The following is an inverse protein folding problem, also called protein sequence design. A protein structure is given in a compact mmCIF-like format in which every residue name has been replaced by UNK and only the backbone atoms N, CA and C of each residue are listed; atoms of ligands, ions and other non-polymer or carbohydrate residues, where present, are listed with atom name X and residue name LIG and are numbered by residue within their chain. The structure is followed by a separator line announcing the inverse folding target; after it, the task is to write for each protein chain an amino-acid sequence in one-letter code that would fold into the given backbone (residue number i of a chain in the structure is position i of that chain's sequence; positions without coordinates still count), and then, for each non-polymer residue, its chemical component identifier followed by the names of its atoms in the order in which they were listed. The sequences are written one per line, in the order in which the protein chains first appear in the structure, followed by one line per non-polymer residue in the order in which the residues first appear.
data_IF_477411034372
#
_entry.id   IF_477411034372
#
_cell.length_a   1.000
_cell.length_b   1.000
_cell.length_c   1.000
_cell.angle_alpha   90.00
_cell.angle_beta   90.00
_cell.angle_gamma   90.00
#
_symmetry.space_group_name_H-M   'P 1'
#
loop_
_entity.id
_entity.type
_entity.pdbx_description
1 polymer ?
#
# COMPACT_ATOMS: atom_id res chain seq x y z
N UNK A 1 4.57 35.71 10.39
CA UNK A 1 5.32 34.91 9.53
C UNK A 1 4.17 34.14 8.86
N UNK A 2 3.43 34.15 7.87
CA UNK A 2 2.35 33.58 7.77
C UNK A 2 2.27 31.93 7.39
N UNK A 3 1.57 31.07 8.45
CA UNK A 3 1.21 29.92 8.58
C UNK A 3 1.25 29.24 7.34
N UNK A 4 0.27 30.09 6.56
CA UNK A 4 -0.62 29.66 5.38
C UNK A 4 0.82 29.77 3.81
N UNK A 5 2.01 29.96 3.89
CA UNK A 5 2.95 30.03 3.11
C UNK A 5 3.73 29.39 3.41
N UNK A 6 3.76 28.41 4.41
CA UNK A 6 4.53 27.22 4.56
C UNK A 6 3.68 26.66 4.32
N UNK A 7 2.36 26.00 4.97
CA UNK A 7 1.55 24.65 4.55
C UNK A 7 1.64 24.91 2.75
N UNK A 8 1.61 25.92 1.99
CA UNK A 8 1.49 25.74 0.69
C UNK A 8 3.04 25.25 -0.25
N UNK A 9 3.97 25.51 0.69
CA UNK A 9 5.14 25.28 0.29
C UNK A 9 5.57 23.77 0.71
N UNK A 10 4.94 22.46 1.77
CA UNK A 10 4.88 21.46 2.01
C UNK A 10 3.81 20.93 1.07
N UNK A 11 2.89 21.19 0.74
CA UNK A 11 1.96 20.91 -0.17
C UNK A 11 2.52 20.28 -1.41
N UNK A 12 3.69 21.33 -1.97
CA UNK A 12 4.14 21.13 -3.38
C UNK A 12 4.98 20.35 -3.54
N UNK A 13 6.07 19.76 -2.19
CA UNK A 13 6.78 19.46 -1.93
C UNK A 13 6.36 17.71 -2.17
N UNK A 14 5.05 17.24 -1.37
CA UNK A 14 4.63 15.88 -1.41
C UNK A 14 3.84 15.89 -2.60
N UNK A 15 3.01 17.01 -3.77
CA UNK A 15 2.50 16.50 -4.82
C UNK A 15 3.16 15.66 -5.80
N UNK A 16 4.13 15.97 -6.30
CA UNK A 16 4.91 14.62 -6.75
C UNK A 16 5.04 13.39 -6.37
N UNK A 17 4.89 12.99 -5.45
CA UNK A 17 4.70 11.87 -4.83
C UNK A 17 3.29 11.14 -5.09
N UNK A 18 2.55 12.23 -4.55
CA UNK A 18 0.92 12.00 -4.52
C UNK A 18 0.74 11.73 -5.81
N UNK A 19 1.17 12.54 -7.12
CA UNK A 19 0.65 12.68 -7.92
C UNK A 19 1.01 10.99 -9.08
N UNK A 20 1.77 10.30 -8.33
CA UNK A 20 2.43 9.17 -8.97
C UNK A 20 1.60 8.14 -8.22
N UNK A 21 1.48 8.12 -7.23
CA UNK A 21 0.32 7.24 -6.58
C UNK A 21 -0.74 7.52 -6.81
N UNK A 22 -1.64 8.37 -7.29
CA UNK A 22 -2.95 8.71 -7.74
C UNK A 22 -3.09 8.34 -9.36
N UNK A 23 -1.82 8.17 -10.35
CA UNK A 23 -2.09 7.57 -11.37
C UNK A 23 -2.36 6.29 -11.93
N UNK A 24 -1.84 5.23 -10.78
CA UNK A 24 -1.98 4.13 -10.77
C UNK A 24 -3.46 3.51 -11.25
N UNK A 25 -3.92 3.84 -10.23
CA UNK A 25 -5.46 3.74 -9.94
C UNK A 25 -6.79 4.49 -11.65
N UNK A 26 -5.91 5.39 -12.08
CA UNK A 26 -6.52 6.14 -13.00
C UNK A 26 -6.62 5.23 -14.35
N UNK A 27 -5.67 4.87 -14.69
CA UNK A 27 -5.10 3.92 -15.66
C UNK A 27 -5.56 2.50 -15.92
N UNK A 28 -6.14 1.87 -14.34
CA UNK A 28 -6.99 0.64 -14.42
C UNK A 28 -8.34 1.32 -14.80
N UNK A 29 -9.07 2.47 -14.93
CA UNK A 29 -10.60 2.40 -15.05
C UNK A 29 -10.19 3.45 -16.36
N UNK A 30 -9.24 3.74 -17.34
CA UNK A 30 -9.52 3.79 -18.61
C UNK A 30 -9.41 2.58 -19.78
N UNK A 31 -8.72 1.60 -18.89
CA UNK A 31 -8.68 0.67 -20.28
C UNK A 31 -10.31 -0.40 -20.20
N UNK A 32 -10.88 -0.20 -19.92
CA UNK A 32 -12.27 -0.77 -19.89
C UNK A 32 -13.27 -0.57 -20.51
N UNK A 33 -13.66 0.43 -21.73
CA UNK A 33 -13.89 0.75 -22.58
C UNK A 33 -13.89 0.36 -24.28
N UNK A 34 -12.74 -0.02 -24.13
CA UNK A 34 -12.57 0.34 -25.91
C UNK A 34 -12.57 -0.97 -26.49
N UNK A 35 -12.89 -2.16 -25.59
CA UNK A 35 -12.23 -3.79 -25.65
C UNK A 35 -13.38 -4.71 -24.69
N UNK A 36 -14.77 -4.23 -24.98
CA UNK A 36 -15.64 -5.49 -24.05
C UNK A 36 -15.63 -7.03 -24.81
N UNK A 37 -13.68 -7.46 -24.93
CA UNK A 37 -13.63 -9.03 -25.06
C UNK A 37 -14.26 -9.45 -23.72
N UNK A 38 -15.07 -10.59 -24.17
CA UNK A 38 -15.38 -11.36 -23.09
C UNK A 38 -14.30 -11.98 -22.23
N UNK A 39 -13.37 -11.53 -21.30
CA UNK A 39 -12.77 -11.67 -20.38
C UNK A 39 -13.21 -13.10 -19.85
N UNK A 40 -14.25 -13.50 -19.55
CA UNK A 40 -15.01 -14.69 -18.58
C UNK A 40 -14.11 -15.88 -18.52
N UNK A 41 -13.35 -16.26 -19.89
CA UNK A 41 -12.57 -17.71 -19.87
C UNK A 41 -11.65 -17.11 -19.96
N UNK A 42 -11.23 -15.79 -19.57
CA UNK A 42 -9.49 -15.58 -19.25
C UNK A 42 -9.49 -15.08 -17.82
N UNK A 43 -10.15 -14.81 -17.18
CA UNK A 43 -10.20 -14.44 -15.79
C UNK A 43 -11.23 -15.64 -14.93
N UNK A 44 -12.23 -16.49 -15.31
CA UNK A 44 -12.87 -17.34 -14.77
C UNK A 44 -12.24 -18.32 -13.99
N UNK A 45 -11.04 -18.86 -14.53
CA UNK A 45 -10.11 -19.09 -13.18
C UNK A 45 -9.15 -18.58 -12.96
N UNK A 46 -9.01 -17.31 -12.82
CA UNK A 46 -7.89 -17.06 -11.64
C UNK A 46 -8.86 -16.58 -10.41
N UNK A 47 -8.42 -17.96 -9.19
CA UNK A 47 -8.23 -18.10 -8.13
C UNK A 47 -7.26 -17.46 -7.52
N UNK A 48 -7.18 -16.49 -6.70
CA UNK A 48 -6.15 -15.86 -5.60
C UNK A 48 -5.79 -16.24 -4.14
N UNK A 49 -7.17 -16.95 -3.93
CA UNK A 49 -7.13 -17.32 -2.74
C UNK A 49 -6.68 -18.45 -1.72
N UNK A 50 -5.60 -18.92 -2.79
CA UNK A 50 -4.41 -19.74 -2.32
C UNK A 50 -3.20 -18.66 -2.08
N UNK A 51 -2.73 -17.90 -2.96
CA UNK A 51 -2.21 -16.35 -2.95
C UNK A 51 -2.24 -15.94 -1.58
N UNK A 52 -3.36 -15.10 -2.13
CA UNK A 52 -3.94 -14.77 -0.69
C UNK A 52 -3.00 -15.02 0.97
N UNK A 53 -3.67 -16.67 1.40
CA UNK A 53 -3.32 -17.10 2.10
C UNK A 53 -2.45 -17.47 2.27
N UNK A 54 -1.22 -17.51 1.59
CA UNK A 54 0.32 -17.84 1.77
C UNK A 54 0.93 -16.34 1.38
N UNK A 55 0.31 -14.92 1.38
CA UNK A 55 0.97 -13.63 1.75
C UNK A 55 0.42 -13.72 3.00
N UNK A 56 -0.61 -13.80 3.77
CA UNK A 56 -1.36 -13.18 4.99
C UNK A 56 -0.46 -14.45 6.47
N UNK A 57 0.25 -15.21 5.52
CA UNK A 57 0.96 -16.26 6.42
C UNK A 57 2.10 -15.55 6.78
N UNK A 58 2.74 -15.14 5.63
CA UNK A 58 4.06 -14.39 5.79
C UNK A 58 4.02 -13.14 6.32
N UNK A 59 3.06 -12.50 5.95
CA UNK A 59 3.06 -11.23 7.13
C UNK A 59 2.76 -11.43 7.90
N UNK A 60 2.03 -12.05 8.79
CA UNK A 60 1.74 -12.75 9.87
C UNK A 60 3.00 -13.21 11.01
N UNK A 61 3.95 -13.77 10.11
CA UNK A 61 5.03 -13.56 10.99
C UNK A 61 5.92 -12.74 11.16
N UNK A 62 6.23 -11.57 10.32
CA UNK A 62 6.80 -10.95 9.94
C UNK A 62 6.25 -10.04 11.32
N UNK A 63 4.42 -9.54 11.34
CA UNK A 63 4.49 -8.18 12.12
C UNK A 63 4.79 -9.49 13.64
N UNK A 64 4.21 -10.98 13.94
CA UNK A 64 4.92 -11.33 15.23
C UNK A 64 6.34 -10.86 15.91
N UNK A 65 7.41 -10.86 14.51
CA UNK A 65 8.86 -10.74 14.78
C UNK A 65 8.92 -9.36 14.99
N UNK A 66 8.12 -8.45 14.42
CA UNK A 66 7.83 -6.70 14.73
C UNK A 66 7.45 -7.00 16.61
N UNK A 67 6.04 -7.36 16.70
CA UNK A 67 5.97 -7.11 17.64
C UNK A 67 7.05 -7.46 19.32
N UNK A 68 7.32 -8.85 18.56
CA UNK A 68 8.50 -9.23 19.64
C UNK A 68 9.38 -8.26 19.60
N UNK A 69 10.25 -8.01 18.66
CA UNK A 69 11.26 -7.37 18.69
C UNK A 69 10.94 -5.49 19.29
N UNK A 70 9.94 -5.05 19.29
CA UNK A 70 9.52 -3.56 19.66
C UNK A 70 9.50 -4.24 21.33
N UNK A 71 8.74 -5.16 21.58
CA UNK A 71 8.23 -5.34 23.57
C UNK A 71 9.71 -5.31 23.82
N UNK A 72 10.91 -6.30 22.85
CA UNK A 72 12.24 -6.44 23.92
C UNK A 72 12.49 -5.26 23.79
N UNK A 73 12.88 -4.50 23.18
CA UNK A 73 13.23 -2.89 22.85
C UNK A 73 12.53 -1.83 23.98
N UNK A 74 11.34 -2.16 24.18
CA UNK A 74 10.67 -1.38 25.60
C UNK A 74 11.21 -1.89 26.46
N UNK A 75 11.24 -3.18 27.19
CA UNK A 75 11.95 -3.76 28.05
C UNK A 75 13.12 -3.35 28.66
N UNK A 76 14.29 -3.76 27.07
CA UNK A 76 15.95 -3.15 27.73
C UNK A 76 16.11 -1.58 27.86
N UNK A 77 14.71 -0.65 27.47
CA UNK A 77 14.82 0.53 27.70
C UNK A 77 14.59 0.68 29.11
N UNK A 78 13.98 0.53 29.86
CA UNK A 78 13.32 0.03 30.88
C UNK A 78 14.43 -0.23 31.96
N UNK A 79 15.20 -0.95 31.55
CA UNK A 79 16.59 -0.67 32.67
C UNK A 79 17.96 -0.42 31.99
N UNK A 80 18.03 0.44 31.54
CA UNK A 80 18.94 1.48 31.25
C UNK A 80 18.44 3.10 31.72
#
# INVERSE_FOLDING_TARGET
MNAIKFQAAQARKYMKPAAQFAAVPLTFLGATAANAADWSTVTGGLDFSGEITGVIAVVGVLAGFYVVRKGARLLLSMIK
#
